data_IF_296040553645
#
_entry.id   IF_296040553645
#
_cell.length_a   1.000
_cell.length_b   1.000
_cell.length_c   1.000
_cell.angle_alpha   90.00
_cell.angle_beta   90.00
_cell.angle_gamma   90.00
#
_symmetry.space_group_name_H-M   'P 1'
#
loop_
_entity.id
_entity.type
_entity.pdbx_description
1 polymer ?
#
# COMPACT_ATOMS: atom_id res chain seq x y z
N UNK A 1 -20.74 -8.40 -29.51
CA UNK A 1 -20.87 -7.99 -27.95
C UNK A 1 -19.50 -7.61 -27.56
N UNK A 2 -18.83 -6.83 -28.37
CA UNK A 2 -17.38 -6.26 -28.10
C UNK A 2 -17.52 -5.39 -27.15
N UNK A 3 -16.64 -5.95 -25.85
CA UNK A 3 -16.62 -4.96 -24.34
C UNK A 3 -15.27 -4.01 -25.12
N UNK A 4 -15.81 -2.98 -25.00
CA UNK A 4 -14.95 -1.76 -25.75
C UNK A 4 -14.08 -1.55 -24.15
N UNK A 5 -12.61 -1.90 -24.33
CA UNK A 5 -11.28 -1.82 -23.47
C UNK A 5 -11.54 -0.68 -22.97
N UNK A 6 -11.49 0.07 -21.98
CA UNK A 6 -11.51 1.10 -20.94
C UNK A 6 -9.95 1.56 -21.01
N UNK A 7 -9.14 2.03 -21.62
CA UNK A 7 -7.69 1.77 -21.56
C UNK A 7 -7.48 3.63 -20.90
N UNK A 8 -7.53 3.63 -19.98
CA UNK A 8 -7.15 4.80 -19.00
C UNK A 8 -5.28 4.61 -18.83
N UNK A 9 -4.70 5.65 -19.86
CA UNK A 9 -3.21 5.18 -19.74
C UNK A 9 -2.63 6.14 -18.75
N UNK A 10 -3.66 7.39 -18.39
CA UNK A 10 -3.29 8.56 -17.39
C UNK A 10 -3.13 7.58 -15.82
N UNK A 11 -3.89 7.09 -15.85
CA UNK A 11 -4.59 6.62 -14.41
C UNK A 11 -3.12 5.42 -14.00
N UNK A 12 -3.05 4.65 -15.19
CA UNK A 12 -2.15 3.58 -14.96
C UNK A 12 -0.42 4.22 -14.48
N UNK A 13 -0.58 4.90 -15.15
CA UNK A 13 0.99 5.87 -15.38
C UNK A 13 1.09 6.08 -13.96
N UNK A 14 0.38 7.32 -13.56
CA UNK A 14 -0.13 7.99 -11.75
C UNK A 14 0.44 6.84 -10.90
N UNK A 15 -0.52 5.35 -10.92
CA UNK A 15 0.20 4.44 -10.06
C UNK A 15 1.19 4.12 -10.13
N UNK A 16 2.11 3.28 -11.28
CA UNK A 16 3.18 3.19 -11.27
C UNK A 16 4.66 4.28 -10.81
N UNK A 17 4.00 5.75 -10.88
CA UNK A 17 5.05 6.79 -10.48
C UNK A 17 4.66 6.75 -9.25
N UNK A 18 3.63 6.41 -8.11
CA UNK A 18 3.29 6.27 -6.93
C UNK A 18 3.72 5.33 -6.39
N UNK A 19 3.61 3.70 -6.50
CA UNK A 19 4.20 2.98 -6.24
C UNK A 19 5.70 2.89 -6.29
N UNK A 20 5.97 3.82 -7.27
CA UNK A 20 7.84 3.85 -7.25
C UNK A 20 8.46 4.69 -6.12
N UNK A 21 7.58 5.30 -6.01
CA UNK A 21 7.99 6.36 -4.76
C UNK A 21 7.19 6.03 -2.98
N UNK A 22 6.52 5.50 -3.53
CA UNK A 22 6.03 4.24 -1.70
C UNK A 22 7.15 3.57 -1.71
N UNK A 23 8.06 3.08 -2.74
CA UNK A 23 9.16 1.78 -2.60
C UNK A 23 10.44 2.56 -2.08
N UNK A 24 10.82 3.60 -2.90
CA UNK A 24 11.64 4.78 -2.27
C UNK A 24 11.52 5.11 -0.98
N UNK A 25 10.07 5.26 -0.41
CA UNK A 25 10.40 5.93 0.66
C UNK A 25 10.49 4.55 1.87
N UNK A 26 9.73 3.86 1.38
CA UNK A 26 10.47 2.29 2.19
C UNK A 26 11.90 1.90 2.71
N UNK A 27 12.82 2.30 1.79
CA UNK A 27 14.34 2.00 1.80
C UNK A 27 14.78 3.30 3.08
N UNK A 28 13.80 4.24 3.94
CA UNK A 28 14.38 4.48 5.26
C UNK A 28 14.34 4.00 6.01
N UNK A 29 13.23 3.71 5.79
CA UNK A 29 12.60 2.13 6.76
C UNK A 29 13.67 0.85 6.98
N UNK A 30 14.11 0.23 8.50
CA UNK A 30 14.99 -1.14 8.44
C UNK A 30 13.86 -2.25 7.98
N UNK A 31 14.80 -3.02 7.26
CA UNK A 31 14.48 -4.45 6.32
C UNK A 31 13.86 -5.30 7.98
N UNK A 32 14.07 -5.32 8.93
CA UNK A 32 13.48 -6.15 9.89
C UNK A 32 11.96 -5.68 10.38
N UNK A 33 11.92 -4.14 10.35
CA UNK A 33 10.59 -3.74 10.43
C UNK A 33 9.13 -4.33 9.68
N UNK A 34 8.69 -4.86 10.51
CA UNK A 34 7.03 -5.73 10.09
C UNK A 34 6.51 -4.63 8.54
N UNK A 35 6.37 -3.73 9.28
CA UNK A 35 5.40 -2.67 8.10
C UNK A 35 5.82 -2.95 6.99
N UNK A 36 7.57 -2.67 6.68
CA UNK A 36 8.29 -2.52 5.61
C UNK A 36 8.31 -4.13 4.83
N UNK A 37 8.37 -5.16 5.22
CA UNK A 37 8.25 -6.40 4.99
C UNK A 37 6.56 -6.25 3.87
N UNK A 38 5.76 -6.16 4.48
CA UNK A 38 4.70 -6.16 4.08
C UNK A 38 4.03 -5.78 3.00
N UNK A 39 4.28 -4.21 3.87
CA UNK A 39 3.49 -3.19 2.36
C UNK A 39 4.93 -3.44 1.03
N UNK A 40 6.14 -3.52 1.25
CA UNK A 40 6.77 -4.03 -0.22
C UNK A 40 6.05 -5.09 -0.71
N UNK A 41 5.69 -6.04 -0.06
CA UNK A 41 5.14 -7.57 -0.82
C UNK A 41 4.04 -6.92 -1.29
N UNK A 42 2.93 -5.99 -0.79
CA UNK A 42 2.01 -5.74 -1.16
C UNK A 42 1.93 -4.81 -2.66
N UNK A 43 2.70 -3.78 -2.27
CA UNK A 43 3.40 -2.88 -3.63
C UNK A 43 3.76 -3.29 -4.48
N UNK A 44 5.05 -4.34 -4.50
CA UNK A 44 5.29 -5.17 -5.70
C UNK A 44 4.37 -5.74 -6.70
N UNK A 45 3.45 -6.81 -5.89
CA UNK A 45 2.19 -7.22 -6.42
C UNK A 45 1.35 -6.43 -7.25
N UNK A 46 0.89 -5.25 -6.28
CA UNK A 46 0.21 -4.10 -7.19
C UNK A 46 0.81 -3.78 -8.23
N UNK A 47 2.19 -3.46 -8.13
CA UNK A 47 2.92 -2.65 -9.37
C UNK A 47 2.91 -3.69 -10.27
N UNK A 48 3.28 -5.11 -10.41
CA UNK A 48 3.43 -6.14 -11.10
C UNK A 48 1.92 -6.22 -11.75
N UNK A 49 1.12 -6.26 -11.50
CA UNK A 49 -0.71 -6.22 -11.44
C UNK A 49 -0.64 -5.39 -13.03
N UNK A 50 -0.35 -3.72 -12.57
CA UNK A 50 -0.02 -2.82 -13.64
C UNK A 50 0.67 -2.82 -14.45
N UNK A 51 1.03 -3.41 -14.34
CA UNK A 51 2.29 -3.84 -15.69
C UNK A 51 1.92 -4.97 -16.26
N UNK A 52 1.65 -5.62 -16.09
CA UNK A 52 1.00 -6.98 -16.62
C UNK A 52 -0.71 -6.85 -17.30
N UNK A 53 -1.29 -6.15 -16.59
CA UNK A 53 -2.71 -6.05 -17.33
C UNK A 53 -2.86 -4.47 -17.83
N UNK A 54 -2.96 -4.03 -19.15
CA UNK A 54 -3.46 -2.87 -19.51
C UNK A 54 -4.57 -2.65 -19.42
N UNK A 55 -5.65 -3.20 -19.58
CA UNK A 55 -7.12 -3.36 -19.42
C UNK A 55 -7.25 -3.13 -17.70
N UNK A 56 -8.44 -2.03 -17.85
CA UNK A 56 -8.61 -1.45 -16.32
C UNK A 56 -9.52 -1.65 -15.68
N UNK A 57 -10.63 -2.87 -16.25
CA UNK A 57 -11.39 -3.92 -15.85
C UNK A 57 -11.14 -5.16 -15.17
N UNK A 58 -10.25 -5.69 -16.09
CA UNK A 58 -9.50 -6.75 -15.38
C UNK A 58 -8.10 -6.42 -14.46
N UNK A 59 -7.75 -5.40 -14.48
CA UNK A 59 -7.15 -4.49 -13.20
C UNK A 59 -7.59 -4.66 -11.97
N UNK A 60 -8.62 -4.05 -12.42
CA UNK A 60 -9.58 -3.56 -10.86
C UNK A 60 -10.13 -5.10 -10.48
N UNK A 61 -10.41 -6.06 -11.53
CA UNK A 61 -10.87 -7.40 -10.90
C UNK A 61 -9.79 -8.33 -9.95
N UNK A 62 -8.57 -8.31 -10.37
CA UNK A 62 -7.06 -8.71 -10.35
C UNK A 62 -6.85 -8.06 -8.51
N UNK A 63 -7.03 -6.77 -8.24
CA UNK A 63 -6.55 -6.07 -7.67
C UNK A 63 -7.99 -6.48 -6.42
N UNK A 64 -8.66 -6.25 -6.91
CA UNK A 64 -10.25 -6.42 -5.98
C UNK A 64 -10.80 -5.37 -4.68
N UNK A 65 -10.08 -4.40 -5.13
CA UNK A 65 -10.06 -2.93 -4.12
C UNK A 65 -10.86 -1.97 -4.70
N UNK A 66 -12.22 -2.01 -5.60
CA UNK A 66 -12.83 -0.86 -5.82
C UNK A 66 -12.31 -0.57 -7.41
N UNK A 67 -12.55 0.75 -7.57
CA UNK A 67 -12.51 1.37 -8.98
C UNK A 67 -10.89 1.83 -8.87
N UNK A 68 -10.35 2.33 -9.77
CA UNK A 68 -8.78 2.41 -10.28
C UNK A 68 -8.69 3.73 -9.16
N UNK A 69 -9.61 4.58 -9.59
CA UNK A 69 -9.34 5.89 -8.48
C UNK A 69 -9.59 5.98 -7.27
N UNK A 70 -10.38 4.62 -6.66
CA UNK A 70 -9.78 4.80 -4.84
C UNK A 70 -8.51 3.76 -4.97
N UNK A 71 -8.20 2.79 -6.00
CA UNK A 71 -6.74 2.40 -5.99
C UNK A 71 -5.40 3.88 -6.00
N UNK A 72 -5.73 4.47 -6.69
CA UNK A 72 -5.54 5.73 -6.96
C UNK A 72 -4.53 6.60 -5.62
N UNK A 73 -5.99 6.73 -4.52
CA UNK A 73 -6.28 7.63 -3.55
C UNK A 73 -5.68 6.48 -2.37
N UNK A 74 -5.93 5.23 -2.54
CA UNK A 74 -5.49 4.68 -1.36
C UNK A 74 -3.40 4.63 -1.60
N UNK A 75 -2.77 4.51 -2.65
CA UNK A 75 -1.36 4.71 -3.35
C UNK A 75 -0.97 6.13 -2.47
N UNK A 76 -2.04 7.39 -2.31
CA UNK A 76 -1.73 8.51 -1.92
C UNK A 76 -1.68 8.70 -0.68
N UNK A 77 -2.40 7.45 0.05
CA UNK A 77 -2.93 7.53 1.53
C UNK A 77 -1.79 6.91 2.45
N UNK A 78 -1.48 5.94 0.98
CA UNK A 78 0.08 4.99 1.40
C UNK A 78 0.90 5.74 1.40
N UNK A 79 1.49 6.32 0.25
CA UNK A 79 2.95 7.10 0.43
C UNK A 79 2.70 8.41 1.31
N UNK A 80 1.84 9.21 1.80
CA UNK A 80 1.84 9.55 3.24
C UNK A 80 2.02 9.02 4.58
N UNK A 81 1.79 7.72 4.35
CA UNK A 81 1.23 6.74 5.59
C UNK A 81 2.95 6.50 5.64
N UNK A 82 3.71 6.33 4.42
CA UNK A 82 5.04 5.69 4.82
C UNK A 82 6.04 6.80 5.18
N UNK A 83 5.69 8.26 4.94
CA UNK A 83 7.25 9.38 5.66
C UNK A 83 6.01 9.28 6.85
N UNK A 84 5.35 9.14 7.55
CA UNK A 84 4.92 9.52 8.69
C UNK A 84 5.58 8.07 9.54
N UNK A 85 5.14 7.33 8.85
CA UNK A 85 5.50 5.97 9.58
C UNK A 85 7.34 5.92 9.94
N UNK A 86 8.11 6.40 8.75
CA UNK A 86 9.54 7.20 9.07
C UNK A 86 9.92 8.06 10.15
N UNK A 87 8.98 8.67 10.08
CA UNK A 87 9.18 9.95 11.54
C UNK A 87 8.56 8.82 12.82
N UNK A 88 7.55 8.40 12.88
CA UNK A 88 7.44 7.63 13.96
C UNK A 88 8.09 6.35 14.83
N UNK A 89 8.58 5.92 13.70
CA UNK A 89 9.40 4.64 13.87
C UNK A 89 9.17 3.32 14.88
N UNK A 90 7.74 3.47 14.09
CA UNK A 90 6.95 2.49 14.85
C UNK A 90 7.25 0.76 14.88
N UNK A 91 8.52 0.75 14.73
CA UNK A 91 9.79 -0.80 15.01
C UNK A 91 9.96 -0.89 15.74
N UNK A 92 10.33 0.91 16.85
CA UNK A 92 10.77 0.65 17.69
C UNK A 92 10.35 -0.07 19.32
N UNK A 93 10.73 -1.16 19.94
CA UNK A 93 9.80 -1.64 20.67
C UNK A 93 9.09 -0.70 22.03
N UNK A 94 7.61 -0.73 22.64
CA UNK A 94 7.22 -0.35 23.42
C UNK A 94 7.63 0.87 24.33
N UNK A 95 7.19 1.77 24.31
CA UNK A 95 7.87 2.98 25.15
C UNK A 95 7.53 2.50 26.65
N UNK A 96 6.68 2.18 26.76
CA UNK A 96 5.65 1.67 28.41
C UNK A 96 5.03 0.50 28.34
N UNK A 97 5.73 -0.44 29.18
CA UNK A 97 4.48 -1.61 29.24
C UNK A 97 3.30 -1.09 30.04
N UNK A 98 2.02 -1.96 29.56
CA UNK A 98 0.77 -1.83 30.46
C UNK A 98 0.78 -2.02 31.81
N UNK A 99 -0.08 -0.63 32.28
CA UNK A 99 -0.38 -1.69 33.65
C UNK A 99 -0.97 -3.12 34.54
N UNK A 100 -0.87 -3.22 35.36
CA UNK A 100 -1.18 -4.80 35.71
C UNK A 100 -2.89 -4.51 35.66
N UNK A 101 -3.52 -5.12 35.19
CA UNK A 101 -4.87 -5.67 34.45
C UNK A 101 -5.54 -4.11 33.92
N UNK A 102 -4.85 -3.50 33.17
CA UNK A 102 -5.26 -2.99 31.81
C UNK A 102 -6.26 -3.32 30.84
N UNK A 103 -5.82 -4.52 30.72
CA UNK A 103 -6.30 -5.19 29.54
C UNK A 103 -7.49 -6.56 30.43
N UNK A 104 -7.38 -6.89 31.17
CA UNK A 104 -8.39 -8.38 31.68
C UNK A 104 -9.34 -7.82 31.33
N UNK A 105 -10.79 -8.68 30.96
CA UNK A 105 -12.14 -9.08 30.63
C UNK A 105 -12.26 -10.01 30.88
N UNK A 106 -13.73 -10.44 31.08
CA UNK A 106 -14.24 -9.63 31.94
C UNK A 106 -13.86 -9.93 33.66
N UNK A 107 -14.05 -9.00 34.69
CA UNK A 107 -13.68 -8.78 35.94
C UNK A 107 -13.33 -10.11 36.67
#
# INVERSE_FOLDING_TARGET
TAGTKKTDSRSTGRLRILYSKILASLQTIPKDAAYRKYTEQLVNNRLHHVKTEPDIEKLEQKISCGQIEEVIFQAECELNLSRKMSEWKAWEPLVEEPPPNQWKWPI
#
